data_IF_498129781557
#
_entry.id   IF_498129781557
#
_cell.length_a   1.000
_cell.length_b   1.000
_cell.length_c   1.000
_cell.angle_alpha   90.00
_cell.angle_beta   90.00
_cell.angle_gamma   90.00
#
_symmetry.space_group_name_H-M   'P 1'
#
loop_
_entity.id
_entity.type
_entity.pdbx_description
1 polymer ?
#
# COMPACT_ATOMS: atom_id res chain seq x y z
N UNK A 1 7.70 -6.55 9.07
CA UNK A 1 7.07 -5.74 9.86
C UNK A 1 7.42 -4.22 8.54
N UNK A 2 6.73 -3.70 8.61
CA UNK A 2 6.41 -2.27 7.59
C UNK A 2 6.79 -1.02 8.08
N UNK A 3 7.76 -0.24 8.08
CA UNK A 3 8.45 0.79 8.55
C UNK A 3 8.42 1.86 7.55
N UNK A 4 8.69 3.30 7.70
CA UNK A 4 8.51 4.23 7.03
C UNK A 4 9.92 4.11 5.98
N UNK A 5 10.69 3.56 7.06
CA UNK A 5 12.40 3.38 5.96
C UNK A 5 11.62 1.94 5.23
N UNK A 6 11.32 0.93 5.02
CA UNK A 6 10.67 -0.18 4.81
C UNK A 6 10.15 0.33 3.21
N UNK A 7 9.08 1.24 3.58
CA UNK A 7 8.43 1.59 2.60
C UNK A 7 9.00 3.10 1.58
N UNK A 8 10.09 3.33 2.62
CA UNK A 8 11.11 4.77 1.57
C UNK A 8 11.92 3.58 0.38
N UNK A 9 12.28 2.14 0.90
CA UNK A 9 12.53 1.47 0.41
C UNK A 9 11.70 1.24 -1.12
N UNK A 10 10.66 0.77 -0.43
CA UNK A 10 9.52 0.09 -1.54
C UNK A 10 9.42 1.08 -2.74
N UNK A 11 9.36 2.64 -2.47
CA UNK A 11 9.17 3.80 -2.94
C UNK A 11 10.43 3.85 -3.92
N UNK A 12 11.69 3.74 -3.87
CA UNK A 12 12.69 3.67 -4.93
C UNK A 12 12.99 2.75 -5.37
N UNK A 13 12.91 1.10 -5.06
CA UNK A 13 13.20 -0.10 -5.72
C UNK A 13 12.26 -0.45 -7.24
N UNK A 14 11.51 0.76 -7.24
CA UNK A 14 11.45 0.43 -9.03
C UNK A 14 12.20 0.50 -10.09
N UNK A 15 13.25 -0.12 -9.69
CA UNK A 15 14.53 -0.05 -11.01
C UNK A 15 14.20 -1.01 -12.21
N UNK A 16 14.07 -0.18 -13.66
CA UNK A 16 14.31 -0.52 -14.70
C UNK A 16 13.40 -0.30 -15.70
N UNK A 17 13.26 0.59 -16.12
CA UNK A 17 12.77 0.54 -17.94
C UNK A 17 11.10 0.58 -17.54
N UNK A 18 10.53 0.22 -16.58
CA UNK A 18 8.59 0.24 -16.65
C UNK A 18 8.26 0.29 -14.90
N UNK A 19 8.83 1.67 -14.89
CA UNK A 19 8.86 2.35 -13.22
C UNK A 19 7.39 2.00 -12.59
N UNK A 20 7.50 1.54 -11.71
CA UNK A 20 5.83 1.85 -10.91
C UNK A 20 5.86 2.65 -10.14
N UNK A 21 5.38 3.96 -9.95
CA UNK A 21 5.41 5.56 -9.67
C UNK A 21 4.41 5.35 -8.63
N UNK A 22 4.55 5.08 -7.38
CA UNK A 22 3.55 5.33 -6.18
C UNK A 22 3.48 6.55 -5.38
N UNK A 23 2.58 7.00 -5.52
CA UNK A 23 2.46 8.42 -5.33
C UNK A 23 1.98 8.40 -3.90
N UNK A 24 2.39 8.95 -2.94
CA UNK A 24 1.70 9.12 -1.48
C UNK A 24 2.07 10.07 -0.98
N UNK A 25 1.51 10.81 0.36
CA UNK A 25 1.66 11.74 1.11
C UNK A 25 2.77 10.59 2.19
N UNK A 26 3.82 11.73 2.39
CA UNK A 26 4.64 10.76 3.79
C UNK A 26 3.87 11.25 5.35
N UNK A 27 3.27 11.77 5.32
CA UNK A 27 2.44 12.32 6.91
C UNK A 27 1.20 11.37 7.05
N UNK A 28 0.62 10.87 5.86
CA UNK A 28 -0.46 9.95 6.31
C UNK A 28 0.31 8.66 6.05
N UNK A 29 1.23 8.42 5.85
CA UNK A 29 2.02 7.08 5.89
C UNK A 29 2.25 6.87 7.22
N UNK A 30 2.95 7.79 7.79
CA UNK A 30 3.65 7.91 9.12
C UNK A 30 2.14 7.22 10.08
N UNK A 31 1.12 8.07 9.96
CA UNK A 31 -0.56 7.87 10.84
C UNK A 31 -1.28 6.83 10.60
N UNK A 32 -0.67 5.81 9.00
CA UNK A 32 -1.61 4.98 8.79
C UNK A 32 -0.46 3.34 9.34
N UNK A 33 0.47 3.63 9.93
CA UNK A 33 0.78 2.15 10.53
C UNK A 33 1.08 1.98 12.12
N UNK A 34 0.67 1.53 12.67
CA UNK A 34 1.47 0.85 14.35
C UNK A 34 2.65 1.01 14.27
N UNK A 35 3.32 0.93 15.10
CA UNK A 35 4.54 0.41 15.45
C UNK A 35 5.26 -0.84 14.95
N UNK A 36 4.31 -1.35 15.57
CA UNK A 36 4.31 -3.41 14.54
C UNK A 36 4.68 -3.02 13.54
N UNK A 37 3.90 -2.49 12.47
CA UNK A 37 3.93 -1.97 10.84
C UNK A 37 2.82 -2.76 10.32
N UNK A 38 1.31 -2.50 11.83
CA UNK A 38 0.23 -2.64 10.92
C UNK A 38 -0.57 -1.93 10.80
N UNK A 39 -1.52 -1.73 9.83
CA UNK A 39 -2.13 -0.62 8.83
C UNK A 39 -3.67 -0.54 9.62
N UNK A 40 -3.44 0.66 10.23
CA UNK A 40 -4.32 1.22 11.33
C UNK A 40 -5.66 1.49 10.42
N UNK A 41 -5.36 2.46 9.52
CA UNK A 41 -6.46 3.23 9.08
C UNK A 41 -6.08 2.80 6.84
N UNK A 42 -7.20 3.18 6.42
CA UNK A 42 -7.40 2.68 5.43
C UNK A 42 -6.12 3.84 4.32
N UNK A 43 -5.92 3.49 3.20
CA UNK A 43 -4.77 4.41 3.01
C UNK A 43 -5.09 4.15 1.04
N UNK A 44 -5.13 5.02 0.23
CA UNK A 44 -5.30 5.04 -0.71
C UNK A 44 -4.26 5.56 -1.59
N UNK A 45 -3.66 4.68 -2.52
CA UNK A 45 -2.15 4.95 -3.66
C UNK A 45 -2.57 5.20 -4.74
N UNK A 46 -2.19 6.00 -5.53
CA UNK A 46 -1.84 6.24 -6.80
C UNK A 46 -0.67 5.20 -7.24
N UNK A 47 -1.22 4.46 -8.20
CA UNK A 47 -0.01 3.80 -8.96
C UNK A 47 -0.18 4.11 -10.54
N UNK A 48 1.14 3.75 -11.01
CA UNK A 48 0.91 4.01 -12.28
C UNK A 48 2.19 3.35 -12.61
N UNK A 49 2.70 2.28 -14.13
CA UNK A 49 3.15 1.49 -14.54
C UNK A 49 2.69 0.21 -14.69
N UNK A 50 3.30 -0.92 -14.63
CA UNK A 50 2.80 -2.37 -14.19
C UNK A 50 2.13 -2.69 -13.43
N UNK A 51 1.20 -2.30 -13.11
CA UNK A 51 -0.07 -2.36 -12.48
C UNK A 51 0.42 -3.38 -11.36
N UNK A 52 0.01 -5.07 -12.08
CA UNK A 52 0.61 -6.42 -11.69
C UNK A 52 1.52 -6.26 -10.77
N UNK A 53 2.53 -6.30 -11.13
CA UNK A 53 4.42 -6.05 -10.33
C UNK A 53 4.00 -5.02 -9.22
N UNK A 54 3.02 -4.04 -9.28
CA UNK A 54 2.88 -3.39 -7.83
C UNK A 54 1.71 -3.90 -6.66
N UNK A 55 0.64 -4.68 -7.58
CA UNK A 55 -0.06 -5.41 -6.29
C UNK A 55 0.88 -6.83 -5.61
N UNK A 56 1.53 -7.38 -6.60
CA UNK A 56 2.27 -8.53 -5.76
C UNK A 56 3.17 -7.96 -5.16
N UNK A 57 4.19 -7.00 -5.01
CA UNK A 57 5.14 -6.10 -4.34
C UNK A 57 4.12 -6.11 -3.07
N UNK A 58 2.90 -5.92 -2.84
CA UNK A 58 2.15 -5.38 -1.68
C UNK A 58 1.56 -6.63 -0.87
N UNK A 59 0.81 -7.32 -2.16
CA UNK A 59 0.51 -8.92 -1.23
C UNK A 59 2.11 -9.50 -0.67
N UNK A 60 3.39 -9.68 -0.97
CA UNK A 60 4.22 -10.25 -1.35
C UNK A 60 4.90 -9.12 0.72
N UNK A 61 4.38 -8.22 0.76
CA UNK A 61 4.20 -7.77 1.75
C UNK A 61 3.44 -7.28 2.87
N UNK A 62 2.60 -8.59 2.99
CA UNK A 62 0.91 -8.73 3.97
C UNK A 62 0.26 -7.80 3.67
N UNK A 63 0.43 -6.79 2.31
CA UNK A 63 -0.63 -5.77 2.35
C UNK A 63 -1.93 -6.02 1.41
N UNK A 64 -2.99 -6.54 1.62
CA UNK A 64 -3.85 -6.75 0.66
C UNK A 64 -4.59 -5.63 -0.33
N UNK A 65 -4.02 -5.26 -1.54
CA UNK A 65 -4.75 -4.18 -2.16
C UNK A 65 -6.09 -4.48 -2.84
N UNK A 66 -6.80 -3.67 -2.49
CA UNK A 66 -8.09 -3.63 -3.72
C UNK A 66 -7.67 -2.47 -4.78
N UNK A 67 -7.44 -3.08 -5.93
CA UNK A 67 -7.15 -2.14 -7.21
C UNK A 67 -8.70 -1.56 -8.16
N UNK A 68 -8.75 -0.83 -8.08
CA UNK A 68 -9.94 0.31 -8.78
C UNK A 68 -9.24 0.89 -10.00
N UNK A 69 -9.54 0.77 -10.86
CA UNK A 69 -8.80 1.92 -12.43
C UNK A 69 -9.75 3.10 -11.94
N UNK A 70 -9.21 4.51 -11.59
CA UNK A 70 -10.16 5.73 -12.01
C UNK A 70 -9.31 6.36 -13.28
N UNK A 71 -10.03 6.94 -14.04
CA UNK A 71 -9.94 7.92 -14.97
C UNK A 71 -8.54 8.27 -15.64
N UNK A 72 -8.41 7.92 -16.75
CA UNK A 72 -7.27 7.90 -17.84
C UNK A 72 -5.97 7.24 -17.44
N UNK A 73 -6.06 6.18 -17.51
CA UNK A 73 -5.00 5.58 -17.07
C UNK A 73 -4.24 5.36 -15.57
N UNK A 74 -5.00 5.98 -14.18
CA UNK A 74 -4.67 5.98 -13.16
C UNK A 74 -5.21 4.78 -12.32
N UNK A 75 -4.69 3.88 -11.73
CA UNK A 75 -4.72 3.05 -10.86
C UNK A 75 -5.00 3.46 -9.33
N UNK A 76 -5.62 3.29 -8.36
CA UNK A 76 -5.74 3.57 -7.08
C UNK A 76 -5.19 1.94 -6.59
N UNK A 77 -5.26 2.17 -5.50
CA UNK A 77 -4.43 0.33 -4.40
C UNK A 77 -5.08 1.41 -3.47
N UNK A 78 -6.33 0.64 -2.58
CA UNK A 78 -6.80 0.73 -1.67
C UNK A 78 -6.19 -0.48 -0.76
N UNK A 79 -5.78 0.28 0.31
CA UNK A 79 -4.67 -0.62 1.63
C UNK A 79 -6.17 -0.65 2.22
N UNK A 80 -6.40 -1.54 3.22
CA UNK A 80 -7.37 -1.39 4.35
C UNK A 80 -6.99 -2.33 5.59
N UNK A 81 -7.05 -1.54 6.64
CA UNK A 81 -6.71 -2.81 7.43
C UNK A 81 -7.31 -4.05 7.52
N UNK A 82 -6.73 -4.75 8.12
CA UNK A 82 -7.85 -6.03 8.48
C UNK A 82 -8.63 -6.01 9.79
N UNK A 83 -9.69 -6.28 9.08
CA UNK A 83 -10.67 -6.03 10.31
C UNK A 83 -10.44 -6.72 11.25
N UNK A 84 -10.45 -6.21 12.60
CA UNK A 84 -10.27 -6.65 14.29
C UNK A 84 -11.58 -7.70 13.59
N UNK A 85 -11.55 -8.70 13.74
CA UNK A 85 -12.63 -9.81 13.93
C UNK A 85 -12.89 -9.63 15.54
N UNK A 86 -13.80 -8.76 15.31
CA UNK A 86 -14.19 -8.21 16.85
C UNK A 86 -15.06 -9.83 16.89
N UNK A 87 -13.74 -10.46 18.30
CA UNK A 87 -14.45 -11.65 18.81
C UNK A 87 -15.19 -10.93 19.79
N UNK A 88 -16.82 -10.99 19.29
CA UNK A 88 -17.59 -10.55 20.51
C UNK A 88 -17.62 -12.11 21.36
N UNK A 89 -17.14 -12.25 22.75
CA UNK A 89 -17.09 -13.11 23.25
C UNK A 89 -18.16 -12.57 24.52
N UNK A 90 -19.44 -13.28 23.46
CA UNK A 90 -20.77 -13.81 24.82
C UNK A 90 -20.72 -14.36 25.61
#
# INVERSE_FOLDING_TARGET
MLTPAKWKALRRESFGSRENLIFMNEEEIKISFNSNGGLIRALELRVSGDIKMAETIFENNHLPVRTELQDGDRYYFYLQPERESVVEKR
#
